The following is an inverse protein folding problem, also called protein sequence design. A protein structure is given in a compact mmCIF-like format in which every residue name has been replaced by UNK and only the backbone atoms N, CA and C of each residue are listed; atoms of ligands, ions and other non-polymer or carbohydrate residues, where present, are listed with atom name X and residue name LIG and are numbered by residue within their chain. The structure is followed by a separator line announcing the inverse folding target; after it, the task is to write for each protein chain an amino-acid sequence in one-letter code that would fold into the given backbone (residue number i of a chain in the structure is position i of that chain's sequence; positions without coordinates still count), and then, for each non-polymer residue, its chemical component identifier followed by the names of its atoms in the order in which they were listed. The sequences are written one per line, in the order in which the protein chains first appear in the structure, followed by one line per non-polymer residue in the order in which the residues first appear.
data_IF_946512143525
#
_entry.id   IF_946512143525
#
_cell.length_a   1.000
_cell.length_b   1.000
_cell.length_c   1.000
_cell.angle_alpha   90.00
_cell.angle_beta   90.00
_cell.angle_gamma   90.00
#
_symmetry.space_group_name_H-M   'P 1'
#
loop_
_entity.id
_entity.type
_entity.pdbx_description
1 polymer ?
#
# COMPACT_ATOMS: atom_id res chain seq x y z
N UNK A 1 0.37 -0.43 -19.24
CA UNK A 1 -0.15 -1.07 -17.33
C UNK A 1 0.89 -0.21 -16.75
N UNK A 2 0.40 -0.07 -15.70
CA UNK A 2 1.17 0.09 -14.44
C UNK A 2 2.35 -0.28 -14.17
N UNK A 3 3.76 0.00 -13.70
CA UNK A 3 4.63 -0.41 -13.54
C UNK A 3 4.32 -1.74 -11.83
N UNK A 4 4.36 -2.81 -11.93
CA UNK A 4 4.73 -4.03 -10.91
C UNK A 4 6.42 -3.12 -9.47
N UNK A 5 5.85 -3.56 -8.72
CA UNK A 5 6.81 -3.20 -7.73
C UNK A 5 7.82 -4.45 -7.73
N UNK A 6 9.21 -4.35 -7.20
CA UNK A 6 9.74 -5.33 -7.39
C UNK A 6 9.71 -6.83 -6.98
N UNK A 7 8.94 -6.41 -5.80
CA UNK A 7 8.42 -7.39 -5.23
C UNK A 7 7.63 -8.44 -5.18
N UNK A 8 6.73 -7.73 -5.98
CA UNK A 8 4.93 -8.38 -6.76
C UNK A 8 5.17 -9.16 -6.43
N UNK A 9 6.08 -10.54 -7.10
CA UNK A 9 6.21 -11.79 -7.48
C UNK A 9 6.06 -12.74 -6.06
N UNK A 10 7.55 -12.07 -5.52
CA UNK A 10 7.83 -12.70 -3.95
C UNK A 10 6.62 -12.59 -3.39
N UNK A 11 5.68 -11.42 -3.03
CA UNK A 11 4.81 -10.86 -2.10
C UNK A 11 3.45 -12.07 -2.51
N UNK A 12 3.28 -11.94 -3.67
CA UNK A 12 2.07 -13.16 -4.03
C UNK A 12 2.51 -14.67 -3.97
N UNK A 13 3.47 -15.23 -4.07
CA UNK A 13 4.41 -16.41 -3.71
C UNK A 13 4.42 -17.03 -2.10
N UNK A 14 4.68 -15.98 -1.53
CA UNK A 14 4.59 -15.95 -0.25
C UNK A 14 3.00 -16.05 0.32
N UNK A 15 2.73 -15.15 0.03
CA UNK A 15 0.47 -15.46 -0.02
C UNK A 15 0.51 -17.01 -0.01
N UNK A 16 0.30 -17.14 -1.32
CA UNK A 16 0.25 -18.25 -1.85
C UNK A 16 0.51 -19.77 -1.23
N UNK A 17 1.63 -19.36 -0.65
CA UNK A 17 2.08 -20.40 0.21
C UNK A 17 1.60 -20.44 1.70
N UNK A 18 1.53 -19.23 2.28
CA UNK A 18 0.73 -19.39 3.46
C UNK A 18 -0.69 -19.39 3.70
N UNK A 19 -1.39 -19.92 2.24
CA UNK A 19 -2.56 -20.22 2.26
C UNK A 19 -3.73 -19.36 1.83
N UNK A 20 -3.52 -18.60 1.51
CA UNK A 20 -4.51 -17.48 0.39
C UNK A 20 -4.50 -17.33 -0.79
N UNK A 21 -5.66 -17.70 -1.39
CA UNK A 21 -6.12 -17.01 -2.57
C UNK A 21 -6.16 -15.49 -3.02
N UNK A 22 -5.32 -15.79 -4.17
CA UNK A 22 -5.53 -13.98 -4.87
C UNK A 22 -6.93 -14.00 -5.34
N UNK A 23 -7.47 -13.02 -5.30
CA UNK A 23 -8.76 -13.01 -5.77
C UNK A 23 -8.83 -12.04 -7.06
N UNK A 24 -7.97 -10.37 -6.74
CA UNK A 24 -7.50 -9.74 -7.69
C UNK A 24 -5.77 -8.93 -7.48
N UNK A 25 -5.29 -9.39 -8.83
CA UNK A 25 -4.27 -8.56 -8.91
C UNK A 25 -4.11 -7.37 -9.92
N UNK A 26 -4.17 -6.06 -10.49
CA UNK A 26 -4.52 -5.28 -8.95
C UNK A 26 -6.06 -5.66 -8.74
N UNK A 27 -6.11 -4.77 -7.33
CA UNK A 27 -7.40 -4.81 -6.86
C UNK A 27 -7.74 -3.52 -6.94
N UNK A 28 -8.85 -3.14 -8.02
CA UNK A 28 -9.56 -1.47 -7.86
C UNK A 28 -10.34 -1.29 -7.07
N UNK A 29 -10.43 -0.51 -6.19
CA UNK A 29 -11.18 0.60 -5.14
C UNK A 29 -12.21 1.60 -5.80
N UNK A 30 -13.20 1.55 -6.17
CA UNK A 30 -13.98 3.11 -6.54
C UNK A 30 -15.09 3.49 -5.15
N UNK A 31 -15.05 4.15 -4.54
CA UNK A 31 -15.88 4.54 -3.73
C UNK A 31 -16.74 6.13 -3.88
N UNK A 32 -17.67 5.93 -3.94
CA UNK A 32 -19.13 7.46 -4.12
C UNK A 32 -18.17 8.40 -5.28
N UNK A 33 -18.33 7.62 -6.46
CA UNK A 33 -17.71 8.19 -7.76
C UNK A 33 -16.54 8.72 -7.78
N UNK A 34 -15.79 8.24 -6.70
CA UNK A 34 -13.64 9.07 -6.50
C UNK A 34 -13.29 7.49 -7.10
N UNK A 35 -12.74 7.02 -7.69
CA UNK A 35 -11.65 6.11 -7.70
C UNK A 35 -10.56 6.36 -6.13
N UNK A 36 -10.98 5.31 -5.47
CA UNK A 36 -10.46 5.07 -3.86
C UNK A 36 -8.94 5.33 -4.38
N UNK A 37 -8.05 6.07 -4.99
CA UNK A 37 -6.56 6.08 -4.58
C UNK A 37 -6.39 6.00 -3.24
N UNK A 38 -5.43 4.93 -2.25
CA UNK A 38 -5.51 4.89 -0.44
C UNK A 38 -4.51 6.05 -0.49
N UNK A 39 -5.27 6.98 0.15
CA UNK A 39 -4.44 8.10 -0.06
C UNK A 39 -3.15 8.51 0.69
N UNK A 40 -2.28 7.75 0.25
CA UNK A 40 -0.80 8.00 0.19
C UNK A 40 0.04 7.69 -0.78
N UNK A 41 -0.29 7.92 -2.05
CA UNK A 41 0.52 7.81 -3.26
C UNK A 41 0.13 6.55 -3.90
N UNK A 42 -0.84 6.32 -4.11
CA UNK A 42 -1.09 4.35 -4.62
C UNK A 42 -0.86 4.52 -6.36
N UNK A 43 0.16 3.76 -6.23
CA UNK A 43 0.58 3.35 -7.55
C UNK A 43 -0.48 1.85 -7.65
N UNK A 44 -1.14 1.58 -8.76
CA UNK A 44 -2.20 0.69 -9.06
C UNK A 44 -1.33 -0.87 -8.24
N UNK A 45 -1.14 -0.84 -7.43
CA UNK A 45 -0.31 -2.24 -6.78
C UNK A 45 -1.05 -2.89 -5.96
N UNK A 46 -1.77 -2.83 -5.53
CA UNK A 46 -2.72 -3.10 -4.38
C UNK A 46 -3.61 -4.52 -5.17
N UNK A 47 -3.23 -5.36 -4.08
CA UNK A 47 -3.74 -7.05 -3.95
C UNK A 47 -5.09 -7.62 -3.33
N UNK A 48 -5.98 -7.87 -3.98
CA UNK A 48 -6.88 -8.63 -2.68
C UNK A 48 -6.57 -10.39 -2.73
N UNK A 49 -6.33 -10.77 -1.56
CA UNK A 49 -6.49 -12.36 -0.97
C UNK A 49 -7.52 -12.81 -0.03
N UNK A 50 -7.51 -14.14 -0.01
CA UNK A 50 -8.91 -14.39 1.14
C UNK A 50 -7.88 -15.77 1.60
N UNK A 51 -9.03 -16.07 2.63
CA UNK A 51 -8.27 -17.05 3.70
C UNK A 51 -9.49 -17.40 4.24
N UNK A 52 -10.54 -18.29 3.91
CA UNK A 52 -11.67 -19.08 4.96
C UNK A 52 -12.21 -17.74 4.40
N UNK A 53 -12.58 -16.78 5.92
CA UNK A 53 -13.93 -16.00 5.97
C UNK A 53 -13.22 -14.38 5.61
N UNK A 54 -11.69 -14.64 6.19
CA UNK A 54 -10.63 -13.76 5.94
C UNK A 54 -10.36 -13.26 4.60
N UNK A 55 -10.53 -11.31 4.69
CA UNK A 55 -10.10 -10.83 3.23
C UNK A 55 -9.01 -9.53 3.55
N UNK A 56 -7.88 -9.32 2.64
CA UNK A 56 -6.98 -8.74 2.66
C UNK A 56 -6.84 -7.82 1.37
N UNK A 57 -6.84 -6.30 1.50
CA UNK A 57 -5.70 -5.55 0.37
C UNK A 57 -4.33 -5.66 1.10
N UNK A 58 -3.80 -6.01 -0.17
CA UNK A 58 -1.78 -5.97 0.43
C UNK A 58 -1.66 -4.68 -0.76
N UNK A 59 -0.70 -3.71 -0.25
CA UNK A 59 -0.23 -2.86 -0.74
C UNK A 59 1.67 -3.33 -1.06
N UNK A 60 2.29 -3.34 -1.65
CA UNK A 60 3.38 -3.69 -2.08
C UNK A 60 4.07 -2.19 -2.52
N UNK A 61 5.45 -2.41 -1.56
CA UNK A 61 5.99 -1.16 -1.65
C UNK A 61 7.88 -1.79 -1.50
N UNK A 62 8.41 -1.25 -2.12
CA UNK A 62 10.52 -1.72 -2.44
C UNK A 62 11.00 -1.01 -1.28
N UNK A 63 10.26 0.85 -1.39
CA UNK A 63 11.00 1.52 -0.57
C UNK A 63 12.18 1.62 -0.60
N UNK A 64 12.51 1.92 -2.17
CA UNK A 64 13.64 1.84 -2.71
C UNK A 64 14.09 3.38 -3.04
N UNK A 65 12.97 4.15 -2.76
CA UNK A 65 13.47 5.72 -2.27
C UNK A 65 12.36 6.13 -0.86
N UNK A 66 13.14 7.23 -0.66
CA UNK A 66 13.27 7.99 0.59
C UNK A 66 11.28 8.30 0.88
N UNK A 67 10.50 8.13 1.44
CA UNK A 67 9.11 8.60 1.86
C UNK A 67 9.12 10.10 1.63
N UNK A 68 8.38 10.60 0.63
CA UNK A 68 7.84 12.01 0.31
C UNK A 68 7.23 12.62 1.33
N UNK A 69 6.57 11.23 2.49
CA UNK A 69 5.88 11.75 3.84
C UNK A 69 7.22 12.09 4.90
N UNK A 70 6.69 13.47 5.07
CA UNK A 70 7.55 14.10 5.74
C UNK A 70 7.02 13.43 7.60
N UNK A 71 7.91 13.48 8.49
CA UNK A 71 7.33 12.74 9.59
C UNK A 71 6.80 14.40 10.34
N UNK A 72 5.52 13.98 10.80
CA UNK A 72 5.01 15.01 11.34
C UNK A 72 6.06 15.76 12.88
N UNK A 73 6.55 16.57 12.60
CA UNK A 73 7.42 17.30 13.52
C UNK A 73 6.06 17.94 14.33
N UNK A 74 5.86 17.04 15.72
CA UNK A 74 5.24 18.26 16.67
C UNK A 74 5.95 19.54 16.39
N UNK A 75 5.01 20.69 15.95
CA UNK A 75 5.09 21.68 16.37
C UNK A 75 4.62 22.04 18.18
N UNK A 76 6.03 21.86 19.15
CA UNK A 76 5.63 21.99 20.37
C UNK A 76 5.49 23.85 19.93
N UNK A 77 4.23 24.51 20.36
CA UNK A 77 4.07 25.98 20.30
C UNK A 77 4.83 26.98 21.31
N UNK A 78 6.19 26.52 21.39
CA UNK A 78 6.55 26.77 22.58
C UNK A 78 7.93 26.53 22.93
N UNK A 79 9.06 27.21 21.37
CA UNK A 79 10.20 27.95 21.53
C UNK A 79 10.67 28.29 20.20
N UNK A 80 10.90 29.41 19.83
CA UNK A 80 11.24 30.05 18.51
C UNK A 80 12.85 30.07 19.04
N UNK A 81 13.43 28.65 18.43
CA UNK A 81 15.00 29.15 18.01
C UNK A 81 14.89 27.98 16.79
N UNK A 82 15.72 28.33 16.09
CA UNK A 82 16.24 27.25 14.88
C UNK A 82 17.43 27.04 15.10
N UNK A 83 17.61 25.44 14.59
CA UNK A 83 18.63 24.64 14.16
C UNK A 83 19.57 25.39 13.24
#
# INVERSE_FOLDING_TARGET
MPAKDLYHNAVIQALVADGWTITNDPLYLAYGGRELYIDIGAEKVTIAAQRGNEKIAVEIKSFLNPSPVIPILYEDAHNNTPL
#
